data_IF_815664560127
#
_entry.id   IF_815664560127
#
_cell.length_a   1.000
_cell.length_b   1.000
_cell.length_c   1.000
_cell.angle_alpha   90.00
_cell.angle_beta   90.00
_cell.angle_gamma   90.00
#
_symmetry.space_group_name_H-M   'P 1'
#
loop_
_entity.id
_entity.type
_entity.pdbx_description
1 polymer ?
#
# COMPACT_ATOMS: atom_id res chain seq x y z
N UNK A 1 21.22 -18.82 34.36
CA UNK A 1 19.69 -17.96 34.30
C UNK A 1 19.54 -18.47 33.16
N UNK A 2 19.70 -19.15 32.24
CA UNK A 2 20.07 -18.46 30.71
C UNK A 2 18.82 -19.37 29.63
N UNK A 3 18.18 -20.16 29.64
CA UNK A 3 17.31 -21.09 28.58
C UNK A 3 15.84 -20.12 28.75
N UNK A 4 15.25 -19.95 29.64
CA UNK A 4 13.41 -20.11 30.07
C UNK A 4 13.47 -18.51 29.88
N UNK A 5 14.36 -17.96 29.93
CA UNK A 5 13.86 -15.78 30.31
C UNK A 5 14.17 -15.86 28.93
N UNK A 6 15.39 -16.28 27.68
CA UNK A 6 15.67 -15.90 26.48
C UNK A 6 14.58 -16.86 25.75
N UNK A 7 13.63 -17.45 26.31
CA UNK A 7 12.53 -18.22 25.53
C UNK A 7 11.61 -17.18 25.32
N UNK A 8 10.90 -16.85 26.55
CA UNK A 8 10.19 -16.15 27.17
C UNK A 8 10.25 -14.82 26.36
N UNK A 9 11.26 -13.98 26.47
CA UNK A 9 11.68 -12.92 26.15
C UNK A 9 11.80 -12.88 24.69
N UNK A 10 11.59 -13.94 23.75
CA UNK A 10 11.65 -13.95 22.38
C UNK A 10 10.02 -13.98 22.23
N UNK A 11 9.45 -14.58 22.54
CA UNK A 11 8.22 -14.80 22.72
C UNK A 11 7.37 -13.35 23.00
N UNK A 12 7.43 -12.66 24.16
CA UNK A 12 7.05 -11.72 24.69
C UNK A 12 7.41 -10.68 23.28
N UNK A 13 8.56 -10.59 22.88
CA UNK A 13 8.75 -9.02 21.86
C UNK A 13 8.29 -9.86 20.23
N UNK A 14 7.90 -11.55 20.43
CA UNK A 14 7.14 -11.64 18.82
C UNK A 14 5.96 -11.18 18.77
N UNK A 15 4.99 -11.60 20.16
CA UNK A 15 3.77 -10.76 20.34
C UNK A 15 3.68 -9.42 20.02
N UNK A 16 4.65 -8.52 21.25
CA UNK A 16 4.93 -6.95 20.53
C UNK A 16 4.98 -6.76 19.33
N UNK A 17 6.03 -7.26 18.07
CA UNK A 17 6.01 -7.62 16.51
C UNK A 17 4.40 -7.30 16.13
N UNK A 18 3.77 -8.53 16.66
CA UNK A 18 2.74 -9.02 16.14
C UNK A 18 1.56 -7.95 16.10
N UNK A 19 1.56 -7.26 17.24
CA UNK A 19 0.37 -6.14 17.60
C UNK A 19 0.87 -5.14 17.00
N UNK A 20 1.90 -4.53 17.17
CA UNK A 20 2.10 -3.48 16.45
C UNK A 20 1.99 -3.21 14.79
N UNK A 21 2.14 -4.48 14.13
CA UNK A 21 1.54 -4.94 12.81
C UNK A 21 0.21 -4.70 12.79
N UNK A 22 -0.08 -5.24 13.36
CA UNK A 22 -2.14 -5.26 13.32
C UNK A 22 -2.36 -4.00 13.64
N UNK A 23 -1.70 -3.67 14.61
CA UNK A 23 -2.30 -1.59 14.86
C UNK A 23 -2.57 -1.22 13.73
N UNK A 24 -1.10 -1.23 12.33
CA UNK A 24 -0.80 -0.62 11.52
C UNK A 24 -1.91 -1.09 10.84
N UNK A 25 -2.72 -1.91 10.11
CA UNK A 25 -3.55 -2.68 9.46
C UNK A 25 -4.80 -1.89 9.77
N UNK A 26 -5.17 -2.09 10.86
CA UNK A 26 -6.17 -1.09 11.35
C UNK A 26 -6.36 -0.28 10.92
N UNK A 27 -5.55 0.45 11.24
CA UNK A 27 -5.21 2.29 11.01
C UNK A 27 -5.68 2.50 9.67
N UNK A 28 -4.39 1.73 8.69
CA UNK A 28 -4.30 2.32 7.33
C UNK A 28 -5.55 2.16 6.72
N UNK A 29 -6.58 1.22 7.33
CA UNK A 29 -8.09 0.62 6.56
C UNK A 29 -8.97 1.51 6.77
N UNK A 30 -9.01 2.52 7.99
CA UNK A 30 -9.44 3.60 8.59
C UNK A 30 -9.53 5.38 7.46
N UNK A 31 -7.92 5.35 6.87
CA UNK A 31 -7.08 6.16 6.19
C UNK A 31 -8.09 6.61 5.28
N UNK A 32 -9.03 7.02 4.22
CA UNK A 32 -9.58 7.16 3.07
C UNK A 32 -8.62 7.75 2.05
N UNK A 33 -8.54 6.52 0.91
CA UNK A 33 -7.38 7.28 -0.10
C UNK A 33 -8.36 8.18 -1.11
N UNK A 34 -8.04 9.28 -1.72
CA UNK A 34 -8.42 9.86 -2.60
C UNK A 34 -7.75 10.08 -4.14
N UNK A 35 -8.09 8.86 -5.24
CA UNK A 35 -7.50 8.75 -6.29
C UNK A 35 -7.71 10.37 -7.29
N UNK A 36 -6.73 11.05 -7.25
CA UNK A 36 -6.65 12.79 -7.95
C UNK A 36 -7.28 12.65 -9.52
N UNK A 37 -8.74 12.57 -9.81
CA UNK A 37 -9.25 12.37 -10.99
C UNK A 37 -8.77 13.38 -11.67
N UNK A 38 -8.73 14.39 -11.52
CA UNK A 38 -7.78 15.42 -12.71
C UNK A 38 -6.55 15.78 -13.14
N UNK A 39 -5.89 14.68 -12.24
CA UNK A 39 -4.32 14.55 -13.21
C UNK A 39 -4.42 13.36 -13.88
N UNK A 40 -4.87 13.28 -15.22
CA UNK A 40 -5.06 12.29 -16.22
C UNK A 40 -3.94 11.76 -16.51
N UNK A 41 -2.80 12.23 -16.45
CA UNK A 41 -1.27 11.79 -16.49
C UNK A 41 -0.41 10.69 -15.09
N UNK A 42 -1.07 11.02 -14.26
CA UNK A 42 -0.57 10.76 -12.92
C UNK A 42 -1.03 9.31 -12.59
N UNK A 43 -1.57 9.37 -11.20
CA UNK A 43 -3.00 8.26 -11.03
C UNK A 43 -4.05 7.83 -11.32
N UNK A 44 -4.84 8.70 -12.17
CA UNK A 44 -5.62 8.38 -13.24
C UNK A 44 -5.32 7.21 -14.44
N UNK A 45 -3.75 7.80 -14.64
CA UNK A 45 -3.61 7.01 -15.96
C UNK A 45 -3.54 5.46 -16.12
N UNK A 46 -3.28 5.34 -14.46
CA UNK A 46 -3.00 3.00 -14.49
C UNK A 46 -4.47 3.05 -14.08
N UNK A 47 -5.51 3.59 -13.87
CA UNK A 47 -6.95 3.39 -13.81
C UNK A 47 -7.51 2.77 -15.16
N UNK A 48 -7.03 3.80 -16.11
CA UNK A 48 -7.31 3.45 -17.68
C UNK A 48 -6.50 2.34 -17.43
N UNK A 49 -5.78 1.91 -17.70
CA UNK A 49 -4.56 1.16 -18.26
C UNK A 49 -5.07 -0.53 -17.25
N UNK A 50 -5.66 -0.45 -16.06
CA UNK A 50 -6.34 -1.71 -15.78
C UNK A 50 -7.48 -1.72 -16.14
N UNK A 51 -8.34 -0.87 -16.44
CA UNK A 51 -9.65 -1.36 -17.32
C UNK A 51 -9.09 -1.86 -18.68
N UNK A 52 -8.24 -1.14 -19.34
CA UNK A 52 -8.26 -1.85 -20.86
C UNK A 52 -7.84 -3.39 -20.64
N UNK A 53 -6.80 -3.44 -19.53
CA UNK A 53 -6.14 -4.54 -18.90
C UNK A 53 -7.55 -5.88 -18.79
N UNK A 54 -8.53 -5.53 -18.36
CA UNK A 54 -9.38 -5.86 -18.08
C UNK A 54 -10.19 -6.67 -18.69
N UNK A 55 -10.50 -5.62 -19.90
CA UNK A 55 -11.21 -5.91 -21.23
C UNK A 55 -10.31 -6.94 -21.93
N UNK A 56 -9.30 -7.39 -22.09
CA UNK A 56 -7.86 -7.95 -23.07
C UNK A 56 -7.56 -6.88 -23.56
N UNK A 57 -7.63 -5.54 -23.52
CA UNK A 57 -6.51 -5.15 -24.40
C UNK A 57 -5.11 -4.57 -23.26
N UNK A 58 -3.95 -5.47 -23.82
CA UNK A 58 -2.90 -5.28 -23.35
C UNK A 58 -2.44 -3.96 -23.48
N UNK A 59 -2.34 -3.51 -24.37
CA UNK A 59 -1.59 -1.91 -24.33
C UNK A 59 -3.27 -0.60 -24.35
N UNK A 60 -4.36 -1.39 -24.50
CA UNK A 60 -5.21 -0.13 -24.56
C UNK A 60 -5.30 0.52 -25.89
N UNK A 61 -5.40 1.80 -26.31
CA UNK A 61 -5.72 2.95 -27.18
C UNK A 61 -4.22 3.36 -27.31
N UNK A 62 -3.94 3.02 -28.55
CA UNK A 62 -2.12 3.51 -28.84
C UNK A 62 -2.36 4.84 -28.75
N UNK A 63 -1.65 5.80 -27.47
CA UNK A 63 -1.48 7.16 -27.83
C UNK A 63 0.09 7.68 -27.49
N UNK A 64 0.26 8.61 -27.23
CA UNK A 64 1.31 8.86 -26.66
C UNK A 64 2.01 8.79 -24.82
N UNK A 65 0.68 8.26 -24.64
CA UNK A 65 0.89 8.07 -23.10
C UNK A 65 1.37 6.58 -22.50
N UNK A 66 0.84 5.54 -23.77
CA UNK A 66 1.36 4.54 -23.38
C UNK A 66 2.09 3.72 -23.31
N UNK A 67 3.36 4.32 -23.51
CA UNK A 67 4.72 3.68 -22.74
C UNK A 67 5.09 4.66 -22.21
N UNK A 68 4.72 5.55 -21.15
CA UNK A 68 5.07 6.55 -20.56
C UNK A 68 5.12 6.10 -19.28
N UNK A 69 4.34 5.11 -18.61
CA UNK A 69 4.00 4.54 -17.47
C UNK A 69 4.69 2.90 -17.45
N UNK A 70 4.92 2.43 -16.45
CA UNK A 70 5.21 1.29 -16.53
C UNK A 70 4.04 0.26 -16.25
N UNK A 71 3.92 -1.05 -16.65
CA UNK A 71 2.41 -1.48 -16.48
C UNK A 71 2.62 -2.04 -15.15
N UNK A 72 3.28 -2.16 -14.72
CA UNK A 72 3.32 -2.84 -13.42
C UNK A 72 2.42 -2.75 -12.38
N UNK A 73 1.96 -1.23 -11.98
CA UNK A 73 1.25 -0.97 -10.88
C UNK A 73 -0.39 -1.19 -11.36
N UNK A 74 -0.20 -1.15 -12.56
CA UNK A 74 -1.72 -1.69 -13.32
C UNK A 74 -2.25 -2.90 -13.18
N UNK A 75 -1.43 -3.74 -13.33
CA UNK A 75 -1.49 -5.11 -13.03
C UNK A 75 -1.54 -5.30 -11.84
N UNK A 76 -0.95 -4.79 -10.72
CA UNK A 76 -0.87 -5.16 -9.10
C UNK A 76 -2.59 -4.03 -9.05
N UNK A 77 -2.91 -3.19 -9.51
CA UNK A 77 -4.68 -2.83 -9.58
C UNK A 77 -5.63 -3.98 -9.70
N UNK A 78 -5.17 -4.57 -11.19
CA UNK A 78 -5.77 -5.40 -11.42
C UNK A 78 -6.36 -7.21 -10.98
N UNK A 79 -5.03 -7.46 -10.49
CA UNK A 79 -5.00 -8.35 -9.06
C UNK A 79 -5.86 -8.00 -7.87
N UNK A 80 -5.78 -6.62 -7.47
CA UNK A 80 -6.29 -6.51 -6.38
C UNK A 80 -7.94 -6.51 -6.29
N UNK A 81 -8.41 -5.71 -7.66
CA UNK A 81 -9.93 -5.64 -8.32
C UNK A 81 -10.70 -7.26 -8.31
N UNK A 82 -9.79 -7.82 -8.95
CA UNK A 82 -9.72 -9.70 -8.90
C UNK A 82 -10.32 -10.41 -7.54
N UNK A 83 -9.50 -9.71 -7.08
CA UNK A 83 -9.45 -10.28 -4.74
C UNK A 83 -10.64 -9.82 -4.62
N UNK A 84 -11.17 -8.36 -4.64
CA UNK A 84 -11.67 -7.90 -3.68
C UNK A 84 -11.10 -7.20 -2.93
N UNK A 85 -9.69 -7.01 -2.90
CA UNK A 85 -8.90 -6.51 -1.38
C UNK A 85 -8.62 -4.81 -1.78
N UNK A 86 -8.90 -4.37 -0.73
CA UNK A 86 -8.52 -2.62 -0.94
C UNK A 86 -7.11 -2.33 -1.07
N UNK A 87 -6.63 -1.74 -2.07
CA UNK A 87 -5.68 -1.18 -2.59
C UNK A 87 -4.70 -1.21 -1.50
N UNK A 88 -5.05 -0.56 -0.34
CA UNK A 88 -4.01 -0.05 0.84
C UNK A 88 -3.43 -1.35 1.69
N UNK A 89 -4.56 -2.11 1.57
CA UNK A 89 -4.40 -3.63 2.56
C UNK A 89 -3.30 -3.93 1.65
N UNK A 90 -3.34 -4.51 0.41
CA UNK A 90 -2.56 -4.90 -0.29
C UNK A 90 -1.23 -4.52 -0.70
N UNK A 91 -0.94 -3.05 -0.33
CA UNK A 91 -0.28 -2.51 -0.23
C UNK A 91 0.93 -2.65 1.20
N UNK A 92 0.23 -2.97 1.99
CA UNK A 92 0.66 -3.17 3.19
C UNK A 92 1.31 -4.42 3.93
N UNK A 93 0.32 -5.52 3.48
CA UNK A 93 1.03 -6.71 3.02
C UNK A 93 2.14 -6.80 2.08
N UNK A 94 2.62 -6.16 0.99
CA UNK A 94 3.01 -6.27 0.09
C UNK A 94 4.85 -5.80 0.69
N UNK A 95 4.89 -4.71 1.56
CA UNK A 95 5.33 -4.23 2.25
C UNK A 95 6.00 -4.81 3.53
N UNK A 96 4.69 -5.35 4.09
CA UNK A 96 5.53 -6.68 5.16
C UNK A 96 6.46 -7.59 4.60
N UNK A 97 6.07 -8.08 3.64
CA UNK A 97 6.54 -9.19 2.85
C UNK A 97 8.28 -8.83 2.28
N UNK A 98 8.41 -7.38 2.02
CA UNK A 98 9.61 -6.48 1.70
C UNK A 98 10.42 -6.54 3.13
N UNK A 99 9.64 -6.37 4.16
CA UNK A 99 10.44 -5.84 5.42
C UNK A 99 10.58 -7.22 5.83
N UNK A 100 9.98 -8.52 5.78
CA UNK A 100 10.25 -9.64 6.24
C UNK A 100 11.53 -10.02 5.45
N UNK A 101 11.59 -10.21 4.05
CA UNK A 101 12.66 -10.47 3.45
C UNK A 101 14.08 -9.80 3.79
N UNK A 102 13.85 -8.57 3.95
CA UNK A 102 15.22 -7.76 3.96
C UNK A 102 15.34 -8.11 5.41
N UNK A 103 15.03 -8.45 6.80
CA UNK A 103 15.11 -8.08 7.88
C UNK A 103 15.99 -9.84 7.79
N UNK A 104 15.56 -10.88 6.97
CA UNK A 104 15.70 -11.90 6.76
C UNK A 104 17.16 -12.00 6.29
N UNK A 105 17.47 -11.42 5.16
CA UNK A 105 18.76 -11.33 4.43
C UNK A 105 20.05 -10.42 5.10
N UNK A 106 19.64 -9.30 6.11
CA UNK A 106 20.51 -8.95 7.26
C UNK A 106 20.55 -9.94 8.46
N UNK A 107 19.51 -10.35 9.17
CA UNK A 107 19.85 -11.42 9.72
C UNK A 107 21.18 -12.88 9.48
N UNK A 108 20.96 -13.10 8.15
CA UNK A 108 21.88 -14.24 7.53
C UNK A 108 23.29 -13.04 7.68
N UNK A 109 23.37 -11.88 7.35
CA UNK A 109 24.79 -10.91 7.39
C UNK A 109 25.14 -11.13 8.97
N UNK A 110 24.03 -10.31 10.08
CA UNK A 110 24.83 -9.83 11.17
C UNK A 110 24.82 -11.10 11.73
N UNK A 111 24.24 -12.13 12.00
CA UNK A 111 23.83 -13.73 12.79
C UNK A 111 23.80 -12.99 13.99
N UNK A 112 22.99 -11.51 14.41
CA UNK A 112 22.49 -11.17 15.60
C UNK A 112 21.13 -11.00 15.65
N UNK A 113 20.45 -12.01 16.55
CA UNK A 113 19.08 -11.84 16.34
C UNK A 113 18.23 -10.55 16.97
N UNK A 114 19.26 -9.87 17.73
CA UNK A 114 18.42 -8.99 18.48
C UNK A 114 18.27 -7.73 17.31
N UNK A 115 19.52 -7.31 16.92
CA UNK A 115 19.81 -6.54 15.26
C UNK A 115 18.40 -6.17 14.31
N UNK A 116 18.22 -7.75 14.49
CA UNK A 116 17.10 -7.85 13.23
C UNK A 116 16.06 -7.45 13.68
N UNK A 117 15.81 -7.69 15.11
CA UNK A 117 14.52 -7.00 15.43
C UNK A 117 14.30 -5.67 15.71
N UNK A 118 15.62 -5.05 15.47
CA UNK A 118 15.23 -3.73 16.06
C UNK A 118 15.33 -2.67 14.57
N UNK A 119 15.77 -3.29 14.07
CA UNK A 119 15.37 -2.93 12.44
C UNK A 119 14.07 -3.18 12.06
N UNK A 120 13.93 -4.53 12.04
CA UNK A 120 11.82 -4.59 11.81
C UNK A 120 11.28 -3.53 12.75
N UNK A 121 11.50 -3.07 13.58
CA UNK A 121 10.45 -2.12 14.71
C UNK A 121 11.10 -0.56 13.81
N UNK A 122 12.36 -0.66 13.71
CA UNK A 122 12.65 1.08 12.87
C UNK A 122 12.23 1.20 11.47
N UNK A 123 12.14 0.09 10.88
CA UNK A 123 11.28 0.54 9.43
C UNK A 123 10.03 0.61 9.61
N UNK A 124 9.21 -0.11 10.31
CA UNK A 124 7.94 -0.37 10.59
C UNK A 124 7.39 1.32 11.23
N UNK A 125 8.08 1.95 11.86
CA UNK A 125 8.03 3.09 12.53
C UNK A 125 8.31 4.10 11.43
N UNK A 126 9.34 4.22 11.01
CA UNK A 126 9.89 5.39 9.62
C UNK A 126 8.52 5.01 8.63
N UNK A 127 7.80 4.43 8.36
CA UNK A 127 6.69 4.20 7.20
C UNK A 127 5.49 5.23 7.35
N UNK A 128 5.57 5.60 8.95
CA UNK A 128 4.61 6.98 9.37
C UNK A 128 4.62 7.55 8.57
N UNK A 129 6.17 8.15 8.25
CA UNK A 129 6.17 9.54 7.67
C UNK A 129 5.38 9.74 6.13
N UNK A 130 5.17 8.08 5.92
CA UNK A 130 4.74 8.65 4.20
C UNK A 130 3.48 10.01 3.93
N UNK A 131 3.61 10.69 3.37
CA UNK A 131 2.88 11.73 4.06
C UNK A 131 1.63 11.47 2.76
N UNK A 132 0.34 10.87 3.45
CA UNK A 132 -0.64 10.90 3.17
C UNK A 132 -1.26 12.09 3.09
N UNK A 133 -1.37 12.45 1.41
CA UNK A 133 -1.36 14.02 1.00
C UNK A 133 -2.51 14.60 1.61
N UNK A 134 -2.75 15.19 2.50
CA UNK A 134 -4.49 15.97 2.87
C UNK A 134 -4.30 16.78 1.77
N UNK A 135 -5.39 16.16 1.08
CA UNK A 135 -5.95 17.35 0.10
C UNK A 135 -6.21 19.16 0.79
N UNK A 136 -4.89 19.80 -0.17
CA UNK A 136 -4.90 21.10 0.64
C UNK A 136 -6.67 21.40 0.43
N UNK A 137 -7.49 21.92 1.13
CA UNK A 137 -8.53 22.60 1.20
C UNK A 137 -8.12 24.22 1.12
N UNK A 138 -7.31 24.48 0.01
CA UNK A 138 -7.22 25.56 -0.82
C UNK A 138 -7.65 25.94 -1.91
N UNK A 139 -8.82 25.82 -2.49
CA UNK A 139 -9.18 26.83 -3.50
C UNK A 139 -10.67 27.54 -2.75
N UNK A 140 -10.87 28.45 -2.74
CA UNK A 140 -12.33 29.15 -2.36
C UNK A 140 -12.76 28.78 -3.70
N UNK A 141 -14.08 28.26 -3.23
CA UNK A 141 -15.26 27.93 -4.64
C UNK A 141 -15.45 26.64 -5.27
N UNK A 142 -15.44 25.82 -4.45
CA UNK A 142 -16.36 24.98 -5.57
C UNK A 142 -17.16 24.71 -3.83
N UNK A 143 -18.78 24.92 -4.46
CA UNK A 143 -20.11 24.54 -3.74
C UNK A 143 -20.23 23.17 -3.58
N UNK A 144 -20.89 22.59 -2.39
CA UNK A 144 -21.01 21.56 -2.40
C UNK A 144 -21.96 20.58 -3.37
N UNK A 145 -20.89 20.22 -4.33
CA UNK A 145 -21.63 19.17 -5.47
C UNK A 145 -21.68 17.96 -5.72
N UNK A 146 -22.02 17.48 -5.41
CA UNK A 146 -22.37 15.99 -5.52
C UNK A 146 -21.58 14.96 -5.92
N UNK A 147 -20.39 14.57 -5.03
CA UNK A 147 -19.42 13.55 -5.64
C UNK A 147 -21.01 12.18 -6.21
N UNK A 148 -21.85 12.50 -7.29
CA UNK A 148 -22.67 11.73 -7.69
C UNK A 148 -22.77 11.74 -9.43
N UNK A 149 -21.82 11.07 -9.83
CA UNK A 149 -22.68 9.98 -11.36
C UNK A 149 -21.15 9.79 -11.86
N UNK A 150 -20.06 10.46 -11.51
CA UNK A 150 -19.10 9.25 -12.65
C UNK A 150 -17.52 8.75 -11.67
N UNK A 151 -17.90 8.23 -10.60
CA UNK A 151 -16.97 7.31 -9.48
C UNK A 151 -17.34 5.77 -10.26
N UNK A 152 -16.28 5.67 -11.18
CA UNK A 152 -15.96 4.42 -12.08
C UNK A 152 -16.24 3.25 -11.32
N UNK A 153 -17.20 2.15 -10.92
CA UNK A 153 -17.46 1.28 -9.88
C UNK A 153 -15.99 0.19 -9.81
N UNK A 154 -15.21 0.96 -10.54
CA UNK A 154 -13.45 0.04 -10.35
C UNK A 154 -13.04 0.83 -9.31
N UNK A 155 -13.10 1.88 -9.12
CA UNK A 155 -12.37 3.01 -8.50
C UNK A 155 -12.53 2.38 -6.75
N UNK A 156 -14.15 2.54 -6.93
CA UNK A 156 -14.88 3.15 -5.76
C UNK A 156 -14.60 1.53 -5.21
N UNK A 157 -14.27 0.40 -5.28
CA UNK A 157 -14.19 -0.94 -4.84
C UNK A 157 -12.51 -1.26 -4.76
N UNK A 158 -11.47 -0.70 -5.94
CA UNK A 158 -10.78 -0.53 -5.42
C UNK A 158 -9.36 0.54 -4.32
N UNK A 159 -10.48 1.54 -4.36
CA UNK A 159 -9.61 2.32 -3.55
C UNK A 159 -10.69 2.52 -1.85
N UNK A 160 -12.29 2.20 -1.87
CA UNK A 160 -13.19 2.03 -0.80
C UNK A 160 -12.75 0.50 0.04
#
# INVERSE_FOLDING_TARGET
MNKVYKFLYRRRLLILLSFFTIIRIVISLKIPLFAQGNAVADDYLYTIYAKDLLAGHWLGSFNSLTLVKSISFSFFLVINYILGIPYRLALILFYLVSLITLCYSLYKVSKSKAFSYLLFNFFTILTDNAPSRKCSKNISGWRIGKCHHSCNWFIYRVVC
#
